data_IF_071730882121
#
_entry.id   IF_071730882121
#
_cell.length_a   1.000
_cell.length_b   1.000
_cell.length_c   1.000
_cell.angle_alpha   90.00
_cell.angle_beta   90.00
_cell.angle_gamma   90.00
#
_symmetry.space_group_name_H-M   'P 1'
#
loop_
_entity.id
_entity.type
_entity.pdbx_description
1 polymer ?
#
# COMPACT_ATOMS: atom_id res chain seq x y z
N UNK A 1 49.03 5.02 -13.93
CA UNK A 1 49.94 5.89 -14.79
C UNK A 1 49.29 5.30 -16.22
N UNK A 2 48.12 5.68 -16.92
CA UNK A 2 47.48 5.78 -18.15
C UNK A 2 46.62 6.40 -18.55
N UNK A 3 46.68 7.34 -18.80
CA UNK A 3 45.98 8.65 -19.43
C UNK A 3 44.87 7.87 -20.50
N UNK A 4 43.79 8.28 -20.81
CA UNK A 4 43.10 7.86 -21.69
C UNK A 4 42.32 9.22 -22.03
N UNK A 5 42.32 9.45 -23.51
CA UNK A 5 42.20 10.34 -24.03
C UNK A 5 40.26 10.91 -23.96
N UNK A 6 40.36 11.80 -24.10
CA UNK A 6 38.37 12.14 -24.47
C UNK A 6 38.55 12.66 -26.39
N UNK A 7 37.28 12.02 -26.65
CA UNK A 7 36.87 12.45 -28.33
C UNK A 7 36.54 13.81 -27.98
N UNK A 8 36.68 13.99 -29.42
CA UNK A 8 36.61 15.91 -29.87
C UNK A 8 35.27 15.84 -30.31
N UNK A 9 34.56 16.55 -30.13
CA UNK A 9 33.04 17.37 -30.55
C UNK A 9 33.04 18.41 -31.44
N UNK A 10 33.34 18.00 -32.50
CA UNK A 10 33.17 18.90 -33.57
C UNK A 10 33.15 17.93 -35.07
N UNK A 11 31.64 18.35 -35.37
CA UNK A 11 31.00 18.74 -36.83
C UNK A 11 29.43 17.55 -36.80
N UNK A 12 28.92 18.60 -36.97
CA UNK A 12 27.46 18.17 -37.31
C UNK A 12 26.57 19.73 -37.55
N UNK A 13 26.93 20.49 -38.41
CA UNK A 13 26.11 21.26 -39.39
C UNK A 13 26.77 21.67 -40.82
N UNK A 14 25.09 20.26 -41.00
CA UNK A 14 24.90 20.34 -42.90
C UNK A 14 23.59 20.09 -42.67
N UNK A 15 22.89 21.20 -42.97
CA UNK A 15 21.19 21.32 -43.44
C UNK A 15 21.34 20.59 -45.17
N UNK A 16 20.35 19.56 -45.23
CA UNK A 16 20.37 19.19 -46.96
C UNK A 16 18.95 20.60 -47.82
N UNK A 17 19.58 20.86 -48.86
CA UNK A 17 19.09 21.91 -49.12
C UNK A 17 17.61 21.14 -49.83
N UNK A 18 16.74 21.80 -50.40
CA UNK A 18 15.58 21.75 -51.23
C UNK A 18 15.54 21.44 -52.46
N UNK A 19 15.32 19.83 -52.76
CA UNK A 19 15.13 20.01 -54.43
C UNK A 19 13.43 20.45 -54.63
N UNK A 20 13.17 21.18 -55.72
CA UNK A 20 11.80 21.02 -56.14
C UNK A 20 11.29 20.18 -57.09
N UNK A 21 10.02 20.13 -57.22
CA UNK A 21 9.39 19.75 -58.75
C UNK A 21 8.97 18.53 -58.82
N UNK A 22 7.56 18.17 -57.97
CA UNK A 22 7.09 17.45 -59.53
C UNK A 22 5.44 17.45 -59.04
N UNK A 23 4.92 18.01 -59.77
CA UNK A 23 2.97 18.45 -60.26
C UNK A 23 2.50 17.02 -60.49
N UNK A 24 2.18 16.04 -59.89
CA UNK A 24 1.17 15.34 -60.05
C UNK A 24 -0.40 15.22 -59.85
N UNK A 25 -0.90 14.76 -60.85
CA UNK A 25 -2.43 15.35 -61.08
C UNK A 25 -3.20 14.44 -60.27
N UNK A 26 -4.37 15.16 -59.73
CA UNK A 26 -5.13 14.93 -58.51
C UNK A 26 -6.04 14.10 -59.86
N UNK A 27 -6.46 12.80 -60.10
CA UNK A 27 -7.42 12.24 -60.55
C UNK A 27 -8.19 12.11 -59.13
N UNK A 28 -9.84 12.69 -59.06
CA UNK A 28 -10.61 12.43 -58.04
C UNK A 28 -11.19 11.17 -58.46
N UNK A 29 -10.94 10.50 -57.67
CA UNK A 29 -11.85 8.98 -57.22
C UNK A 29 -13.48 9.43 -57.19
N UNK A 30 -14.12 9.11 -58.14
CA UNK A 30 -15.41 9.47 -57.73
C UNK A 30 -16.12 7.89 -57.02
N UNK A 31 -16.28 8.32 -55.25
CA UNK A 31 -16.94 6.98 -54.27
C UNK A 31 -18.13 6.84 -54.99
N UNK A 32 -18.46 5.55 -55.59
CA UNK A 32 -20.15 5.45 -55.53
C UNK A 32 -20.77 5.15 -54.83
N UNK A 33 -22.12 5.90 -54.85
CA UNK A 33 -23.10 6.60 -53.70
C UNK A 33 -23.31 5.61 -52.77
N UNK A 34 -23.49 4.32 -53.76
CA UNK A 34 -23.67 2.79 -52.66
C UNK A 34 -22.78 2.91 -51.48
N UNK A 35 -21.77 3.25 -51.88
CA UNK A 35 -20.80 2.98 -50.44
C UNK A 35 -20.54 4.26 -49.70
N UNK A 36 -21.25 5.31 -49.89
CA UNK A 36 -21.62 6.55 -48.88
C UNK A 36 -22.82 5.62 -48.06
N UNK A 37 -23.89 5.05 -48.39
CA UNK A 37 -24.85 4.87 -47.73
C UNK A 37 -24.54 3.34 -46.77
N UNK A 38 -24.02 2.50 -47.22
CA UNK A 38 -23.33 1.52 -46.59
C UNK A 38 -22.33 1.90 -45.41
N UNK A 39 -20.86 3.17 -45.73
CA UNK A 39 -20.64 3.52 -44.48
C UNK A 39 -21.44 3.96 -43.79
N UNK A 40 -22.43 4.81 -43.94
CA UNK A 40 -23.31 6.05 -43.11
C UNK A 40 -23.82 3.99 -41.95
N UNK A 41 -24.41 3.82 -42.53
CA UNK A 41 -24.94 2.35 -41.94
C UNK A 41 -24.16 1.63 -40.83
N UNK A 42 -22.75 1.78 -41.42
CA UNK A 42 -21.71 0.99 -40.36
C UNK A 42 -21.72 1.56 -39.43
N UNK A 43 -21.86 2.85 -39.42
CA UNK A 43 -21.36 3.89 -38.15
C UNK A 43 -22.53 4.19 -37.48
N UNK A 44 -23.90 4.39 -37.81
CA UNK A 44 -24.78 4.69 -37.09
C UNK A 44 -25.64 3.42 -36.46
N UNK A 45 -24.89 2.09 -36.93
CA UNK A 45 -25.87 0.55 -36.14
C UNK A 45 -25.21 0.34 -34.93
N UNK A 46 -24.26 1.02 -34.89
CA UNK A 46 -23.57 0.99 -33.27
C UNK A 46 -24.42 1.57 -32.25
N UNK A 47 -24.57 2.86 -32.75
CA UNK A 47 -25.10 4.05 -32.05
C UNK A 47 -26.49 3.91 -31.65
N UNK A 48 -27.30 3.20 -32.67
CA UNK A 48 -29.18 2.73 -32.32
C UNK A 48 -28.98 1.29 -32.03
N UNK A 49 -27.83 0.26 -31.60
CA UNK A 49 -28.02 -0.87 -30.69
C UNK A 49 -27.58 -0.60 -29.10
N UNK A 50 -26.57 0.38 -29.30
CA UNK A 50 -26.42 1.22 -27.47
C UNK A 50 -27.61 1.98 -27.58
N UNK A 51 -28.36 3.49 -27.93
CA UNK A 51 -29.45 3.81 -27.68
C UNK A 51 -30.86 2.90 -27.32
N UNK A 52 -30.72 1.99 -27.71
CA UNK A 52 -31.81 0.65 -27.51
C UNK A 52 -31.89 0.02 -26.39
N UNK A 53 -30.33 -0.28 -26.20
CA UNK A 53 -30.47 -1.02 -24.98
C UNK A 53 -30.23 -0.11 -23.80
N UNK A 54 -29.91 1.07 -23.82
CA UNK A 54 -30.03 2.53 -22.59
C UNK A 54 -31.70 2.14 -22.86
N UNK A 55 -32.40 2.38 -23.66
CA UNK A 55 -33.84 2.44 -23.42
C UNK A 55 -34.48 1.89 -23.20
N UNK A 56 -34.09 0.29 -22.94
CA UNK A 56 -34.72 -1.14 -22.26
C UNK A 56 -34.08 -1.49 -21.29
N UNK A 57 -33.38 -0.75 -20.48
CA UNK A 57 -33.47 -0.76 -19.22
C UNK A 57 -34.01 -0.29 -18.20
N UNK A 58 -35.25 -0.95 -17.68
CA UNK A 58 -36.35 -0.44 -16.67
C UNK A 58 -35.71 0.88 -15.54
N UNK A 59 -36.32 1.95 -15.39
CA UNK A 59 -36.22 3.12 -14.35
C UNK A 59 -35.40 2.42 -13.62
N UNK A 60 -34.34 3.11 -12.96
CA UNK A 60 -34.06 2.72 -11.59
C UNK A 60 -35.01 2.90 -10.42
N UNK A 61 -36.09 1.83 -10.24
CA UNK A 61 -36.75 1.66 -9.16
C UNK A 61 -35.70 1.37 -7.75
N UNK A 62 -36.23 2.39 -6.57
CA UNK A 62 -36.03 2.06 -5.15
C UNK A 62 -34.60 1.86 -4.86
N UNK A 63 -33.55 1.54 -5.14
CA UNK A 63 -32.31 1.71 -5.14
C UNK A 63 -31.54 2.41 -4.78
N UNK A 64 -31.82 3.66 -5.03
CA UNK A 64 -31.08 4.95 -4.50
C UNK A 64 -31.68 5.83 -2.59
N UNK A 65 -32.21 4.97 -2.34
CA UNK A 65 -32.56 5.26 -0.82
C UNK A 65 -31.77 4.47 -0.09
N UNK A 66 -31.17 3.16 -0.28
CA UNK A 66 -30.37 2.10 0.51
C UNK A 66 -29.04 2.66 0.05
N UNK A 67 -29.10 3.24 -0.60
CA UNK A 67 -27.35 3.85 -1.24
C UNK A 67 -26.39 4.87 -0.20
N UNK A 68 -27.98 5.44 0.88
CA UNK A 68 -27.39 6.89 1.67
C UNK A 68 -26.77 5.95 2.75
N UNK A 69 -26.85 4.78 3.59
CA UNK A 69 -26.57 4.42 4.66
C UNK A 69 -25.21 3.60 4.68
N UNK A 70 -24.60 4.88 5.78
CA UNK A 70 -23.18 3.63 5.69
C UNK A 70 -23.02 2.43 5.85
N UNK A 71 -22.02 1.08 5.71
CA UNK A 71 -21.84 0.23 5.68
C UNK A 71 -22.19 -0.24 7.44
N UNK A 72 -22.20 -1.20 7.46
CA UNK A 72 -22.46 -2.05 8.79
C UNK A 72 -21.29 -1.25 9.89
N UNK A 73 -20.00 -1.40 9.57
CA UNK A 73 -18.85 -1.27 10.05
C UNK A 73 -18.52 0.07 9.91
N UNK A 74 -18.94 1.60 9.72
CA UNK A 74 -18.59 2.58 9.45
C UNK A 74 -18.74 3.34 10.66
N UNK A 75 -17.69 4.42 11.06
CA UNK A 75 -17.67 5.20 12.05
C UNK A 75 -17.47 6.76 11.86
N UNK A 76 -18.30 7.31 12.52
CA UNK A 76 -17.98 8.75 12.75
C UNK A 76 -16.33 9.75 13.03
N UNK A 77 -15.47 10.02 12.67
CA UNK A 77 -14.47 11.14 13.47
C UNK A 77 -14.79 11.66 14.73
N UNK A 78 -14.23 12.63 15.19
CA UNK A 78 -14.10 13.25 16.49
C UNK A 78 -14.16 14.33 15.83
N UNK A 79 -15.26 15.68 15.93
CA UNK A 79 -15.37 16.52 15.80
C UNK A 79 -14.02 17.77 15.27
N UNK A 80 -13.89 17.82 14.54
CA UNK A 80 -12.69 19.22 14.42
C UNK A 80 -13.25 20.12 13.17
N UNK A 81 -11.97 21.04 12.91
CA UNK A 81 -11.82 21.69 12.30
C UNK A 81 -12.16 20.94 10.32
N UNK A 82 -12.23 19.95 10.21
CA UNK A 82 -11.98 18.94 9.65
C UNK A 82 -13.95 18.68 8.73
N UNK A 83 -14.43 19.16 9.78
CA UNK A 83 -15.69 18.70 9.45
C UNK A 83 -16.52 17.54 10.07
N UNK A 84 -17.43 17.15 9.20
CA UNK A 84 -18.09 15.67 9.99
C UNK A 84 -17.24 14.48 9.04
N UNK A 85 -16.56 13.56 9.89
CA UNK A 85 -16.29 12.84 8.98
C UNK A 85 -16.71 11.32 8.96
N UNK A 86 -17.23 10.79 8.16
CA UNK A 86 -17.84 9.29 7.67
C UNK A 86 -16.26 8.24 7.66
N UNK A 87 -15.52 7.36 8.31
CA UNK A 87 -14.87 6.33 8.42
C UNK A 87 -14.95 5.09 8.14
N UNK A 88 -14.69 4.18 6.66
CA UNK A 88 -15.34 3.05 5.93
C UNK A 88 -14.20 2.22 5.96
N UNK A 89 -14.37 1.51 6.79
CA UNK A 89 -12.85 0.07 6.49
C UNK A 89 -13.28 -0.39 4.91
N UNK A 90 -12.19 -0.51 4.26
CA UNK A 90 -12.05 -0.91 3.02
C UNK A 90 -10.70 -1.96 2.99
N UNK A 91 -10.27 -2.59 1.82
CA UNK A 91 -9.25 -3.71 2.27
C UNK A 91 -8.97 -3.04 0.20
N UNK A 92 -7.55 -2.90 -0.11
CA UNK A 92 -6.98 -2.75 -1.14
C UNK A 92 -6.35 -3.80 -1.78
N UNK A 93 -6.12 -4.71 -2.85
CA UNK A 93 -5.20 -5.57 -3.49
C UNK A 93 -4.38 -5.06 -4.74
N UNK A 94 -3.20 -5.41 -4.45
CA UNK A 94 -2.17 -4.90 -5.65
C UNK A 94 -3.13 -5.77 -7.09
N UNK A 95 -2.69 -4.60 -8.12
CA UNK A 95 -3.05 -5.64 -8.88
C UNK A 95 -2.34 -6.70 -9.36
N UNK A 96 -3.06 -7.77 -10.07
CA UNK A 96 -1.99 -8.97 -10.71
C UNK A 96 -1.16 -8.95 -11.23
N UNK A 97 -1.08 -8.37 -12.31
CA UNK A 97 0.35 -7.92 -12.83
C UNK A 97 1.51 -7.25 -12.32
N UNK A 98 1.22 -6.69 -11.07
CA UNK A 98 2.22 -5.93 -9.83
C UNK A 98 3.15 -7.85 -9.13
N UNK A 99 2.31 -8.83 -9.17
CA UNK A 99 2.77 -9.56 -8.49
C UNK A 99 3.46 -10.94 -9.46
N UNK A 100 4.43 -11.23 -9.29
CA UNK A 100 5.67 -11.64 -10.28
C UNK A 100 5.18 -13.27 -10.18
N UNK A 101 5.13 -13.83 -11.69
CA UNK A 101 4.82 -15.16 -12.18
C UNK A 101 5.14 -16.31 -10.57
N UNK A 102 6.74 -15.69 -10.67
CA UNK A 102 7.36 -16.71 -10.14
C UNK A 102 7.72 -16.45 -8.62
N UNK A 103 6.80 -15.32 -7.94
CA UNK A 103 6.86 -14.83 -6.26
C UNK A 103 6.63 -16.10 -5.77
N UNK A 104 7.57 -16.13 -4.50
CA UNK A 104 7.82 -16.79 -3.52
C UNK A 104 8.19 -18.14 -3.76
N UNK A 105 9.22 -18.87 -5.06
CA UNK A 105 9.81 -19.42 -5.26
C UNK A 105 11.03 -19.17 -4.25
N UNK A 106 11.14 -19.49 -3.16
CA UNK A 106 12.63 -19.72 -2.59
C UNK A 106 13.10 -20.25 -2.73
N UNK A 107 14.59 -19.59 -2.79
CA UNK A 107 15.41 -20.05 -3.02
C UNK A 107 16.47 -20.84 -2.16
N UNK A 108 15.71 -22.19 -1.74
CA UNK A 108 16.76 -22.72 -0.72
C UNK A 108 14.87 -23.21 -0.03
N UNK A 109 15.37 -24.19 1.09
CA UNK A 109 14.94 -24.93 2.13
C UNK A 109 14.10 -24.14 3.68
N UNK A 110 13.27 -24.30 3.24
CA UNK A 110 12.66 -23.25 4.31
C UNK A 110 13.40 -24.06 5.55
N UNK A 111 13.89 -22.65 6.73
CA UNK A 111 14.57 -23.22 7.83
C UNK A 111 14.26 -21.73 9.14
N UNK A 112 14.53 -22.44 10.33
CA UNK A 112 14.62 -21.57 11.78
C UNK A 112 16.01 -21.25 11.86
N UNK A 113 16.96 -20.23 12.00
CA UNK A 113 17.95 -20.22 12.66
C UNK A 113 17.84 -19.19 14.15
N UNK A 114 18.60 -19.93 14.99
CA UNK A 114 18.49 -19.55 16.31
C UNK A 114 20.48 -19.04 16.89
N UNK A 115 21.09 -18.06 16.17
CA UNK A 115 22.17 -18.01 16.51
C UNK A 115 22.24 -17.43 17.54
N UNK A 116 23.86 -17.95 18.25
CA UNK A 116 24.27 -18.09 19.21
C UNK A 116 23.97 -18.86 20.48
N UNK A 117 22.44 -20.05 20.39
CA UNK A 117 21.93 -20.62 21.18
C UNK A 117 22.65 -22.16 21.20
N UNK A 118 22.73 -22.61 22.55
CA UNK A 118 22.71 -24.06 22.27
C UNK A 118 21.59 -25.00 22.61
N UNK A 119 21.55 -25.86 22.52
CA UNK A 119 20.14 -26.83 22.50
C UNK A 119 19.60 -27.17 23.58
N UNK A 120 20.31 -26.74 24.96
CA UNK A 120 19.78 -26.70 25.89
C UNK A 120 19.12 -25.42 26.21
N UNK A 121 19.65 -24.12 25.86
CA UNK A 121 18.92 -22.92 25.93
C UNK A 121 17.74 -23.12 24.90
N UNK A 122 17.88 -23.48 23.51
CA UNK A 122 17.03 -23.78 22.85
C UNK A 122 15.12 -24.42 23.22
N UNK A 123 16.17 -25.77 24.18
CA UNK A 123 14.89 -26.36 24.50
C UNK A 123 14.35 -25.88 25.79
N UNK A 124 14.84 -25.45 26.33
CA UNK A 124 14.61 -24.36 27.21
C UNK A 124 13.30 -23.61 26.78
N UNK A 125 13.65 -22.06 25.71
CA UNK A 125 12.90 -21.44 24.92
C UNK A 125 12.13 -22.31 24.38
N UNK A 126 11.88 -23.64 24.00
CA UNK A 126 10.53 -23.90 23.33
C UNK A 126 9.66 -24.36 24.43
N UNK A 127 9.88 -25.01 25.53
CA UNK A 127 9.35 -25.61 26.58
C UNK A 127 8.84 -24.12 27.53
N UNK A 128 9.48 -23.06 27.56
CA UNK A 128 8.47 -22.16 28.07
C UNK A 128 7.75 -21.14 27.00
N UNK A 129 7.87 -21.53 25.97
CA UNK A 129 6.95 -20.83 24.93
C UNK A 129 5.36 -21.95 24.68
N UNK A 130 5.58 -23.08 25.44
CA UNK A 130 4.40 -23.87 25.62
C UNK A 130 4.36 -25.17 24.52
N UNK A 131 4.95 -25.20 23.71
CA UNK A 131 5.34 -26.47 23.15
C UNK A 131 5.64 -27.65 23.93
N UNK A 132 4.60 -28.77 23.77
CA UNK A 132 4.49 -29.96 24.09
C UNK A 132 6.38 -30.94 24.40
N UNK A 133 6.56 -31.88 25.14
CA UNK A 133 7.48 -32.78 24.83
C UNK A 133 7.41 -33.42 23.43
N UNK A 134 6.59 -33.62 22.85
CA UNK A 134 6.77 -34.74 21.77
C UNK A 134 7.17 -33.47 20.60
N UNK A 135 6.48 -31.95 20.07
CA UNK A 135 6.62 -31.00 19.72
C UNK A 135 8.19 -30.34 19.72
N UNK A 136 8.58 -30.22 20.76
CA UNK A 136 10.16 -30.35 21.23
C UNK A 136 10.74 -31.08 20.49
N UNK A 137 10.66 -32.65 21.25
CA UNK A 137 11.72 -33.65 21.01
C UNK A 137 11.69 -33.76 19.22
N UNK A 138 10.78 -33.62 18.47
CA UNK A 138 10.42 -33.44 17.06
C UNK A 138 11.09 -32.40 16.36
N UNK A 139 11.04 -31.01 16.91
CA UNK A 139 11.78 -30.12 16.62
C UNK A 139 13.67 -30.27 16.83
N UNK A 140 13.92 -31.09 18.08
CA UNK A 140 15.37 -31.24 18.11
C UNK A 140 15.91 -32.16 17.13
N UNK A 141 15.15 -33.42 16.31
CA UNK A 141 15.42 -34.07 15.66
C UNK A 141 15.49 -33.34 13.86
N UNK A 142 15.05 -32.11 13.98
CA UNK A 142 14.80 -31.07 12.63
C UNK A 142 15.96 -30.40 12.42
N UNK A 143 16.80 -30.26 13.87
CA UNK A 143 18.23 -29.77 13.73
C UNK A 143 18.99 -30.35 12.71
N UNK A 144 19.62 -29.32 12.03
CA UNK A 144 20.52 -29.58 10.66
C UNK A 144 21.96 -29.29 10.97
N UNK A 145 23.55 -29.84 11.17
CA UNK A 145 24.20 -28.77 10.83
C UNK A 145 24.76 -28.07 10.23
N UNK A 146 24.84 -26.26 10.11
CA UNK A 146 25.29 -25.59 9.40
C UNK A 146 26.12 -24.94 10.01
N UNK A 147 27.63 -25.24 9.33
CA UNK A 147 28.94 -24.58 9.49
C UNK A 147 29.42 -23.17 9.50
N UNK A 148 28.09 -22.52 8.32
CA UNK A 148 28.24 -21.11 8.27
C UNK A 148 27.83 -20.17 9.32
N UNK A 149 26.88 -20.95 10.14
CA UNK A 149 26.49 -19.96 11.56
C UNK A 149 26.61 -20.51 12.70
N UNK A 150 27.00 -19.59 13.50
CA UNK A 150 27.05 -19.36 15.07
C UNK A 150 26.05 -20.05 15.63
N UNK A 151 25.57 -20.86 16.28
CA UNK A 151 24.19 -21.28 16.97
C UNK A 151 23.61 -23.06 16.37
N UNK A 152 22.00 -22.84 15.99
CA UNK A 152 21.13 -24.00 15.44
C UNK A 152 20.30 -23.63 14.41
N UNK A 153 20.59 -24.21 13.53
CA UNK A 153 19.72 -24.48 12.41
C UNK A 153 18.59 -25.31 12.60
N UNK A 154 17.54 -24.90 12.13
CA UNK A 154 16.08 -25.91 11.90
C UNK A 154 15.69 -26.20 11.16
N UNK A 155 14.80 -27.48 10.45
CA UNK A 155 14.19 -27.47 9.17
C UNK A 155 12.78 -28.29 9.35
N UNK A 156 11.48 -27.26 10.31
CA UNK A 156 10.30 -27.68 10.76
C UNK A 156 9.55 -28.30 9.27
N UNK A 157 9.23 -29.02 9.66
CA UNK A 157 8.41 -29.94 8.49
C UNK A 157 7.14 -29.00 8.35
N UNK A 158 6.06 -28.98 7.27
CA UNK A 158 4.64 -28.38 7.70
C UNK A 158 3.58 -28.84 8.31
N UNK A 159 3.65 -30.62 8.85
CA UNK A 159 2.60 -30.69 9.42
C UNK A 159 3.09 -30.18 11.23
N UNK A 160 3.90 -30.15 11.55
CA UNK A 160 4.90 -29.74 13.17
C UNK A 160 4.72 -28.00 13.12
N UNK A 161 4.63 -27.38 11.74
CA UNK A 161 3.81 -26.15 11.98
C UNK A 161 2.43 -25.93 12.31
N UNK A 162 1.63 -26.79 11.26
CA UNK A 162 0.19 -26.55 11.41
C UNK A 162 -0.38 -27.24 13.11
N UNK A 163 0.50 -27.69 13.70
CA UNK A 163 0.44 -28.64 14.71
C UNK A 163 0.30 -27.59 16.38
N UNK A 164 0.95 -26.42 15.82
CA UNK A 164 1.39 -25.54 16.49
C UNK A 164 0.16 -24.67 17.48
N UNK A 165 -0.42 -24.60 18.42
CA UNK A 165 -0.74 -23.46 18.60
C UNK A 165 -0.64 -22.02 18.39
N UNK A 166 -1.39 -21.29 17.36
CA UNK A 166 -0.96 -19.57 17.50
C UNK A 166 -0.48 -19.25 18.07
N UNK A 167 -1.06 -18.93 19.31
CA UNK A 167 -0.26 -18.29 20.32
C UNK A 167 1.25 -19.07 20.65
N UNK A 168 1.56 -19.75 20.64
CA UNK A 168 3.03 -20.42 21.17
C UNK A 168 3.58 -20.44 19.37
N UNK A 169 3.08 -20.00 18.38
CA UNK A 169 3.85 -20.00 17.07
C UNK A 169 4.57 -18.45 16.93
N UNK A 170 3.51 -17.66 17.33
CA UNK A 170 3.69 -16.22 17.80
C UNK A 170 4.85 -15.91 18.45
N UNK A 171 4.93 -16.65 19.63
CA UNK A 171 6.37 -16.57 20.65
C UNK A 171 7.26 -17.03 19.68
N UNK A 172 7.22 -18.17 19.36
CA UNK A 172 8.39 -18.19 18.08
C UNK A 172 8.98 -17.28 17.36
N UNK A 173 8.18 -16.96 16.55
CA UNK A 173 8.25 -16.22 15.25
C UNK A 173 8.55 -15.24 15.57
N UNK A 174 8.01 -14.53 16.92
CA UNK A 174 8.48 -13.07 17.29
C UNK A 174 10.37 -12.96 17.95
N UNK A 175 10.22 -14.71 18.38
CA UNK A 175 12.10 -15.18 18.59
C UNK A 175 12.76 -14.79 17.21
N UNK A 176 12.29 -15.37 16.57
CA UNK A 176 13.57 -15.71 14.92
C UNK A 176 13.01 -14.31 14.39
N UNK A 177 12.09 -13.55 14.11
CA UNK A 177 12.20 -11.89 13.76
C UNK A 177 13.34 -10.91 13.95
N UNK A 178 13.88 -11.20 15.32
CA UNK A 178 14.68 -10.96 15.54
C UNK A 178 15.80 -10.66 15.13
N UNK A 179 16.39 -11.75 14.28
CA UNK A 179 17.37 -12.04 13.33
C UNK A 179 16.98 -12.13 11.97
N UNK A 180 18.15 -11.17 11.30
CA UNK A 180 17.49 -11.07 9.85
C UNK A 180 18.41 -12.13 8.96
N UNK A 181 18.87 -13.15 9.60
CA UNK A 181 18.90 -14.40 9.13
C UNK A 181 17.01 -15.07 8.80
N UNK A 182 16.04 -14.68 9.75
CA UNK A 182 15.36 -15.63 9.80
C UNK A 182 14.48 -14.31 8.78
N UNK A 183 14.52 -13.80 7.42
CA UNK A 183 13.89 -13.31 6.83
C UNK A 183 12.27 -13.55 6.50
N UNK A 184 11.48 -14.45 6.46
CA UNK A 184 10.23 -14.72 6.85
C UNK A 184 9.63 -14.22 7.51
N UNK A 185 10.04 -14.81 8.81
CA UNK A 185 9.15 -13.92 10.14
C UNK A 185 9.70 -12.81 10.68
N UNK A 186 10.66 -12.32 9.80
CA UNK A 186 11.19 -10.96 10.33
C UNK A 186 10.42 -9.96 9.13
N UNK A 187 9.80 -10.76 7.86
CA UNK A 187 9.10 -9.81 6.78
C UNK A 187 7.75 -10.32 6.62
N UNK A 188 7.13 -10.95 7.68
CA UNK A 188 6.13 -11.60 8.06
C UNK A 188 4.82 -10.53 7.17
N UNK A 189 4.10 -11.45 6.38
CA UNK A 189 2.53 -11.38 5.83
C UNK A 189 1.75 -10.39 6.78
N UNK A 190 1.14 -8.85 6.83
CA UNK A 190 0.93 -8.76 8.22
C UNK A 190 -1.06 -8.20 7.26
N UNK A 191 -2.00 -8.24 8.37
CA UNK A 191 -3.18 -7.83 8.29
C UNK A 191 -4.06 -7.23 9.20
N UNK A 192 -4.52 -5.96 9.33
CA UNK A 192 -5.16 -5.60 10.37
C UNK A 192 -6.30 -6.47 10.31
N UNK A 193 -7.42 -7.47 11.11
CA UNK A 193 -8.35 -7.47 11.18
C UNK A 193 -8.63 -8.75 12.31
N UNK A 194 -10.59 -8.33 12.66
CA UNK A 194 -10.84 -9.31 14.01
C UNK A 194 -10.45 -10.89 13.10
N UNK A 195 -10.99 -11.67 11.91
CA UNK A 195 -10.81 -13.03 11.58
C UNK A 195 -9.84 -13.13 10.35
N UNK A 196 -9.71 -14.36 10.45
CA UNK A 196 -9.09 -15.00 8.91
C UNK A 196 -9.80 -14.37 7.89
N UNK A 197 -11.11 -14.63 8.18
CA UNK A 197 -11.85 -14.15 7.06
C UNK A 197 -11.94 -12.83 6.50
N UNK A 198 -11.37 -11.82 7.34
CA UNK A 198 -10.92 -9.96 7.10
C UNK A 198 -10.31 -10.18 5.81
N UNK A 199 -9.16 -11.15 6.28
CA UNK A 199 -7.82 -11.27 5.22
C UNK A 199 -8.21 -12.25 3.63
N UNK A 200 -8.84 -13.67 4.29
CA UNK A 200 -8.62 -14.45 2.89
C UNK A 200 -10.33 -14.48 2.50
N UNK A 201 -11.12 -13.85 2.98
CA UNK A 201 -12.73 -13.67 2.54
C UNK A 201 -12.80 -12.83 1.03
N UNK A 202 -13.61 -14.01 0.50
CA UNK A 202 -13.96 -13.34 -1.18
C UNK A 202 -12.28 -13.02 -1.80
N UNK A 203 -11.81 -13.82 -1.77
CA UNK A 203 -10.30 -13.70 -2.83
C UNK A 203 -10.04 -14.94 -3.37
N UNK A 204 -9.37 -14.89 -4.81
CA UNK A 204 -9.53 -15.76 -5.21
C UNK A 204 -8.85 -16.86 -5.54
N UNK A 205 -8.64 -17.66 -4.18
CA UNK A 205 -7.26 -18.75 -3.63
C UNK A 205 -8.59 -19.72 -3.37
N UNK A 206 -8.22 -20.77 -3.98
CA UNK A 206 -8.80 -22.15 -3.70
C UNK A 206 -9.04 -22.28 -2.34
N UNK A 207 -10.07 -23.22 -2.19
CA UNK A 207 -10.28 -23.73 -1.16
C UNK A 207 -9.14 -24.21 -0.51
N UNK A 208 -8.70 -25.67 -1.01
CA UNK A 208 -7.29 -26.17 -1.03
C UNK A 208 -6.26 -25.11 -0.23
N UNK A 209 -5.86 -24.46 -1.44
CA UNK A 209 -5.18 -23.11 -0.62
C UNK A 209 -5.26 -22.56 0.59
N UNK A 210 -6.45 -22.40 0.78
CA UNK A 210 -6.96 -21.27 2.37
C UNK A 210 -7.10 -22.37 3.10
N UNK A 211 -7.48 -23.54 3.10
CA UNK A 211 -6.82 -24.76 4.03
C UNK A 211 -5.76 -25.13 4.54
N UNK A 212 -4.67 -24.75 3.71
CA UNK A 212 -3.16 -24.77 4.05
C UNK A 212 -2.93 -23.68 4.56
N UNK A 213 -3.39 -22.88 4.46
CA UNK A 213 -2.38 -21.42 5.16
C UNK A 213 -2.78 -20.82 6.66
N UNK A 214 -4.46 -20.48 6.01
CA UNK A 214 -5.19 -20.26 7.28
C UNK A 214 -4.82 -20.98 8.66
N UNK A 215 -4.87 -21.70 9.32
CA UNK A 215 -3.79 -22.51 10.60
C UNK A 215 -2.31 -22.11 10.79
N UNK A 216 -1.93 -21.43 9.69
CA UNK A 216 -0.53 -21.06 9.93
C UNK A 216 -0.58 -19.47 10.15
N UNK A 217 -1.68 -18.89 10.02
CA UNK A 217 -1.94 -17.30 10.40
C UNK A 217 -1.88 -17.34 12.00
N UNK A 218 -0.72 -16.52 12.61
CA UNK A 218 -1.19 -16.09 13.99
C UNK A 218 -0.95 -14.65 14.05
N UNK A 219 -1.08 -14.27 15.69
CA UNK A 219 -1.49 -12.95 16.24
C UNK A 219 -0.72 -12.52 17.09
N UNK A 220 -0.28 -11.07 16.87
CA UNK A 220 0.85 -10.03 17.42
C UNK A 220 -0.33 -8.60 18.30
N UNK A 221 -1.26 -8.66 18.83
CA UNK A 221 -2.10 -7.85 19.54
C UNK A 221 -2.93 -7.98 18.05
N UNK A 222 -3.42 -6.82 17.50
CA UNK A 222 -4.34 -6.97 16.78
C UNK A 222 -4.34 -7.31 14.96
N UNK A 223 -3.22 -8.05 14.78
CA UNK A 223 -2.20 -8.06 13.54
C UNK A 223 -2.24 -9.42 13.33
N UNK A 224 -2.83 -9.57 12.01
CA UNK A 224 -2.39 -11.26 11.95
C UNK A 224 -1.34 -11.37 11.18
N UNK A 225 -0.23 -12.19 11.46
CA UNK A 225 0.95 -12.92 10.59
C UNK A 225 0.66 -13.80 9.88
N UNK A 226 1.14 -13.92 8.70
CA UNK A 226 1.55 -15.18 7.83
C UNK A 226 3.13 -14.92 7.70
N UNK A 227 3.99 -16.16 7.99
CA UNK A 227 5.29 -15.89 8.15
C UNK A 227 6.08 -17.52 7.17
N UNK A 228 4.91 -18.13 6.97
CA UNK A 228 5.53 -19.84 5.91
C UNK A 228 5.43 -19.97 4.82
N UNK A 229 5.28 -18.55 4.20
CA UNK A 229 5.24 -18.65 3.12
C UNK A 229 6.34 -19.35 1.87
N UNK A 230 7.61 -19.64 1.83
CA UNK A 230 8.37 -20.17 1.57
C UNK A 230 8.13 -21.72 1.83
N UNK A 231 7.33 -22.72 2.79
CA UNK A 231 7.12 -23.77 2.71
C UNK A 231 5.41 -24.69 2.20
N UNK A 232 4.68 -23.19 2.18
CA UNK A 232 3.23 -23.74 1.76
C UNK A 232 3.70 -23.45 -0.15
N UNK A 233 4.08 -22.43 -0.78
CA UNK A 233 4.71 -22.72 -2.03
C UNK A 233 4.90 -23.82 -2.42
N UNK A 234 5.80 -24.50 -1.80
CA UNK A 234 6.42 -25.77 -2.44
C UNK A 234 5.64 -27.12 -2.26
N UNK A 235 4.06 -26.48 -1.97
CA UNK A 235 3.02 -27.08 -1.94
C UNK A 235 2.09 -26.61 -2.87
N UNK A 236 2.06 -26.09 -3.77
CA UNK A 236 1.23 -25.24 -4.80
C UNK A 236 1.71 -25.56 -5.72
N UNK A 237 1.32 -26.48 -7.21
CA UNK A 237 2.18 -26.69 -8.08
C UNK A 237 1.75 -25.77 -9.42
N UNK A 238 0.71 -24.82 -9.32
CA UNK A 238 0.33 -24.17 -9.92
C UNK A 238 0.13 -22.52 -9.42
N UNK A 239 1.12 -21.87 -10.60
CA UNK A 239 1.97 -20.81 -10.79
C UNK A 239 0.82 -19.47 -10.98
N UNK A 240 -0.59 -20.11 -11.22
CA UNK A 240 -1.59 -18.76 -10.86
C UNK A 240 -2.20 -19.08 -10.05
N UNK A 241 -2.23 -20.04 -8.77
CA UNK A 241 -2.58 -20.02 -7.38
C UNK A 241 -1.55 -19.65 -6.61
N UNK A 242 -0.29 -19.71 -7.27
CA UNK A 242 0.41 -18.57 -5.95
C UNK A 242 0.59 -17.44 -6.68
N UNK A 243 -0.17 -17.04 -7.88
CA UNK A 243 -0.15 -15.40 -7.70
C UNK A 243 -0.81 -14.84 -7.18
N UNK A 244 -2.30 -15.88 -7.20
CA UNK A 244 -3.96 -15.60 -6.60
C UNK A 244 -3.40 -15.43 -4.73
N UNK A 245 -2.16 -16.65 -4.27
CA UNK A 245 -2.31 -16.13 -3.29
C UNK A 245 -1.35 -15.13 -2.36
N UNK A 246 -0.18 -14.76 -3.55
CA UNK A 246 0.52 -13.47 -3.33
C UNK A 246 -0.47 -12.18 -3.50
N UNK A 247 -1.18 -11.92 -4.33
CA UNK A 247 -2.61 -11.09 -4.10
C UNK A 247 -3.12 -10.53 -2.78
N UNK A 248 -3.47 -12.08 -2.63
CA UNK A 248 -4.58 -11.96 -0.85
C UNK A 248 -3.23 -11.84 -0.01
N UNK A 249 -1.81 -12.49 0.17
CA UNK A 249 -1.68 -11.85 1.32
C UNK A 249 -0.96 -10.21 1.26
N UNK A 250 -0.88 -9.78 0.53
CA UNK A 250 -0.42 -8.19 -0.15
C UNK A 250 -1.62 -7.12 -0.11
N UNK A 251 -3.37 -7.69 0.47
CA UNK A 251 -4.23 -7.13 0.76
C UNK A 251 -3.76 -6.42 1.70
N UNK A 252 -4.05 -5.16 1.71
CA UNK A 252 -4.18 -4.09 2.92
C UNK A 252 -4.96 -3.22 3.39
N UNK A 253 -5.87 -3.84 4.57
CA UNK A 253 -6.83 -2.70 5.41
C UNK A 253 -6.62 -1.10 5.29
N UNK A 254 -7.62 -0.10 5.05
CA UNK A 254 -7.32 1.45 4.75
C UNK A 254 -8.45 1.62 5.24
N UNK A 255 -8.76 2.98 5.08
CA UNK A 255 -10.24 3.97 5.32
C UNK A 255 -10.32 4.70 3.98
N UNK A 256 -11.83 4.62 3.86
CA UNK A 256 -12.44 5.38 2.85
C UNK A 256 -12.69 6.20 3.85
N UNK A 257 -13.08 7.76 3.54
CA UNK A 257 -13.41 8.86 4.30
C UNK A 257 -13.96 10.10 3.53
N UNK A 258 -15.17 9.63 4.18
CA UNK A 258 -16.02 10.75 3.26
C UNK A 258 -16.44 12.43 4.32
N UNK A 259 -16.27 13.07 3.82
CA UNK A 259 -16.89 14.41 4.24
C UNK A 259 -18.35 14.76 4.35
N UNK A 260 -19.22 14.90 5.26
CA UNK A 260 -20.35 15.61 5.16
C UNK A 260 -20.59 16.63 5.06
N UNK A 261 -21.33 17.18 4.03
CA UNK A 261 -21.70 18.97 3.80
C UNK A 261 -22.59 19.39 3.60
N UNK A 262 -23.61 20.47 4.76
CA UNK A 262 -24.61 20.79 4.34
C UNK A 262 -24.82 22.26 4.22
N UNK A 263 -26.05 22.70 4.47
CA UNK A 263 -26.56 23.83 4.46
C UNK A 263 -25.88 24.78 5.87
N UNK A 264 -25.46 23.93 7.12
CA UNK A 264 -25.12 24.60 8.51
C UNK A 264 -23.55 24.46 8.26
N UNK A 265 -23.37 23.62 7.78
CA UNK A 265 -21.69 23.67 7.38
C UNK A 265 -20.94 25.18 7.19
N UNK A 266 -19.44 25.61 8.11
CA UNK A 266 -19.23 26.16 7.85
C UNK A 266 -18.04 26.19 6.78
N UNK A 267 -18.20 26.40 4.96
CA UNK A 267 -17.88 25.99 3.81
C UNK A 267 -16.62 27.04 3.91
N UNK A 268 -16.54 28.01 4.75
CA UNK A 268 -15.01 29.25 4.25
C UNK A 268 -13.68 28.22 5.32
N UNK A 269 -14.36 27.74 6.33
CA UNK A 269 -13.44 26.89 7.50
C UNK A 269 -12.64 25.89 6.92
N UNK A 270 -14.20 24.87 6.38
CA UNK A 270 -13.91 23.55 5.71
C UNK A 270 -12.70 23.90 4.39
N UNK A 271 -12.98 24.63 3.93
CA UNK A 271 -12.51 25.01 2.79
C UNK A 271 -10.85 25.34 2.86
N UNK A 272 -10.45 26.28 3.88
CA UNK A 272 -9.56 26.70 4.39
C UNK A 272 -8.70 25.57 5.03
N UNK A 273 -9.18 24.82 5.89
CA UNK A 273 -8.48 23.07 6.34
C UNK A 273 -7.74 22.64 5.18
N UNK A 274 -9.19 21.96 4.35
CA UNK A 274 -8.60 21.24 3.20
C UNK A 274 -7.50 21.60 1.97
N UNK A 275 -7.94 22.89 2.11
CA UNK A 275 -7.77 24.10 0.98
C UNK A 275 -5.63 24.02 1.21
N UNK A 276 -5.57 23.75 2.41
CA UNK A 276 -4.27 24.04 2.78
C UNK A 276 -2.71 24.08 2.00
N UNK A 277 -1.95 24.18 1.92
CA UNK A 277 -1.11 24.86 0.81
C UNK A 277 -1.47 25.50 -0.24
N UNK A 278 -2.20 26.62 -0.25
CA UNK A 278 -2.73 27.36 -0.92
C UNK A 278 -3.65 26.98 -2.19
N UNK A 279 -4.79 26.08 -1.32
CA UNK A 279 -5.48 25.31 -2.50
C UNK A 279 -7.00 25.73 -2.07
N UNK A 280 -7.36 26.50 -1.34
CA UNK A 280 -8.53 27.17 -0.61
C UNK A 280 -9.29 27.92 -1.21
N UNK A 281 -8.98 28.26 -2.51
CA UNK A 281 -9.94 28.48 -3.53
C UNK A 281 -10.16 27.51 -4.83
N UNK A 282 -9.29 26.42 -4.81
CA UNK A 282 -9.92 25.03 -5.30
C UNK A 282 -10.81 24.35 -5.02
N UNK A 283 -10.67 24.08 -3.27
CA UNK A 283 -11.64 23.37 -2.45
C UNK A 283 -12.95 23.93 -2.43
N UNK A 284 -13.11 25.17 -2.01
CA UNK A 284 -14.12 26.23 -1.77
C UNK A 284 -15.77 25.66 -3.14
N UNK A 285 -14.88 26.28 -4.18
CA UNK A 285 -16.37 25.37 -5.04
C UNK A 285 -16.90 24.27 -4.95
N UNK A 286 -16.10 23.15 -4.73
CA UNK A 286 -15.88 22.02 -4.89
C UNK A 286 -16.96 21.55 -3.42
N UNK A 287 -17.03 22.20 -2.61
CA UNK A 287 -18.03 22.07 -1.58
C UNK A 287 -18.73 22.76 -1.45
N UNK A 288 -18.88 23.66 -2.33
CA UNK A 288 -20.04 24.61 -2.74
C UNK A 288 -21.33 23.73 -3.61
N UNK A 289 -20.90 23.49 -4.60
CA UNK A 289 -21.54 22.06 -5.46
C UNK A 289 -21.90 21.31 -4.78
N UNK A 290 -21.35 20.67 -3.59
CA UNK A 290 -22.14 19.33 -3.19
C UNK A 290 -23.24 20.05 -1.98
N UNK A 291 -23.43 21.24 -1.63
CA UNK A 291 -24.28 21.87 -0.83
C UNK A 291 -25.61 22.39 -1.78
N UNK A 292 -25.32 22.77 -3.05
CA UNK A 292 -26.00 23.06 -4.28
C UNK A 292 -26.80 22.30 -4.87
N UNK A 293 -26.30 20.94 -4.68
CA UNK A 293 -26.83 20.06 -5.22
C UNK A 293 -27.97 19.31 -4.28
N UNK A 294 -28.19 19.40 -3.02
CA UNK A 294 -29.50 19.07 -2.23
C UNK A 294 -28.86 19.78 -0.51
N UNK A 295 -29.81 19.23 0.41
CA UNK A 295 -29.82 19.56 1.72
C UNK A 295 -29.28 19.26 2.36
N UNK A 296 -28.37 18.04 2.19
CA UNK A 296 -27.31 17.51 2.11
C UNK A 296 -26.52 16.65 1.31
N UNK A 297 -24.87 16.32 0.87
CA UNK A 297 -24.34 15.61 0.36
C UNK A 297 -22.67 15.65 1.26
N UNK A 298 -22.01 14.45 0.24
CA UNK A 298 -20.85 13.59 0.86
C UNK A 298 -19.88 13.46 -0.57
N UNK A 299 -18.86 14.13 0.16
CA UNK A 299 -17.55 14.14 -0.47
C UNK A 299 -16.48 12.75 0.06
N UNK A 300 -16.11 12.24 -0.80
CA UNK A 300 -14.48 11.76 -0.56
C UNK A 300 -13.49 12.65 -0.27
N UNK A 301 -12.86 12.41 1.06
CA UNK A 301 -11.95 12.90 0.81
C UNK A 301 -10.65 12.89 0.22
N UNK A 302 -10.55 11.98 -0.88
CA UNK A 302 -9.71 12.10 -1.59
C UNK A 302 -9.49 12.98 -2.65
N UNK A 303 -10.99 13.91 -2.94
CA UNK A 303 -11.10 15.07 -3.86
C UNK A 303 -10.38 16.34 -3.50
N UNK A 304 -10.36 16.03 -1.63
CA UNK A 304 -9.90 17.53 -1.18
C UNK A 304 -8.72 17.29 -1.06
N UNK A 305 -7.72 16.15 -0.95
CA UNK A 305 -6.12 16.14 -1.01
C UNK A 305 -5.47 16.48 -1.94
N UNK A 306 -4.17 16.90 -1.54
CA UNK A 306 -3.03 17.14 -2.61
C UNK A 306 -2.81 16.32 -3.17
N UNK A 307 -2.32 17.05 -5.17
CA UNK A 307 -2.44 16.20 -6.09
C UNK A 307 -1.48 15.23 -6.10
N UNK A 308 -0.23 15.01 -5.11
CA UNK A 308 0.35 13.76 -4.74
C UNK A 308 -0.32 13.34 -4.26
N UNK A 309 -0.76 13.17 -2.53
CA UNK A 309 -1.57 12.36 -2.19
C UNK A 309 -2.96 11.49 -2.80
N UNK A 310 -3.70 12.97 -3.36
CA UNK A 310 -4.66 12.13 -4.19
C UNK A 310 -4.58 11.31 -5.48
N UNK A 311 -3.48 11.86 -6.04
CA UNK A 311 -2.93 10.34 -7.03
C UNK A 311 -2.34 9.20 -6.68
N UNK A 312 -1.68 8.98 -5.24
CA UNK A 312 -1.62 7.69 -5.11
C UNK A 312 -1.77 6.92 -3.89
N UNK A 313 -3.26 7.69 -3.30
CA UNK A 313 -3.98 7.13 -2.31
C UNK A 313 -5.12 5.67 -2.82
N UNK A 314 -4.88 4.86 -1.80
CA UNK A 314 -5.50 3.73 -2.22
C UNK A 314 -4.58 2.34 -3.58
N UNK A 315 -3.34 3.08 -3.98
CA UNK A 315 -2.58 2.78 -5.33
C UNK A 315 -1.42 1.92 -4.45
N UNK A 316 -1.42 1.16 -5.21
CA UNK A 316 0.71 0.28 -5.50
C UNK A 316 1.38 1.11 -6.07
N UNK A 317 2.41 1.23 -5.74
CA UNK A 317 3.66 1.64 -6.50
C UNK A 317 4.13 0.69 -7.78
N UNK A 318 3.32 1.60 -9.09
CA UNK A 318 3.86 0.78 -10.43
C UNK A 318 5.44 1.01 -10.76
N UNK A 319 5.18 -0.52 -10.47
CA UNK A 319 7.18 -0.91 -11.15
C UNK A 319 7.35 -1.02 -12.78
N UNK A 320 8.55 -0.48 -12.62
CA UNK A 320 8.72 -0.72 -14.08
C UNK A 320 9.96 -1.95 -14.41
N UNK A 321 9.92 -2.46 -15.12
CA UNK A 321 10.79 -3.30 -15.15
C UNK A 321 12.75 -2.99 -15.07
N UNK A 322 12.77 -1.96 -14.65
CA UNK A 322 13.97 -1.80 -13.94
C UNK A 322 14.26 -1.20 -12.63
N UNK A 323 13.02 -1.16 -12.11
CA UNK A 323 12.76 -0.29 -10.95
C UNK A 323 12.95 -1.08 -9.46
N UNK A 324 13.29 -2.23 -9.53
CA UNK A 324 13.41 -3.73 -9.00
C UNK A 324 14.80 -3.31 -8.24
N UNK A 325 15.54 -3.12 -9.66
CA UNK A 325 17.70 -2.96 -8.99
C UNK A 325 17.68 -1.19 -8.81
N UNK A 326 16.16 -0.18 -8.36
CA UNK A 326 16.66 1.00 -8.37
C UNK A 326 16.97 0.72 -6.77
N UNK A 327 17.97 1.31 -6.35
CA UNK A 327 18.33 1.74 -4.38
C UNK A 327 17.84 2.54 -3.61
N UNK A 328 16.87 3.32 -4.51
CA UNK A 328 16.10 3.91 -3.95
C UNK A 328 14.39 4.21 -4.25
N UNK A 329 13.47 3.12 -3.19
CA UNK A 329 12.26 3.00 -3.44
C UNK A 329 11.54 4.23 -2.85
N UNK A 330 10.27 4.50 -3.23
CA UNK A 330 9.40 5.58 -2.24
C UNK A 330 9.03 4.87 -1.42
N UNK A 331 9.41 5.19 -0.13
CA UNK A 331 9.69 5.14 1.48
C UNK A 331 8.53 6.38 1.68
N UNK A 332 8.36 6.00 3.53
CA UNK A 332 7.39 7.17 4.38
C UNK A 332 8.34 8.36 4.08
N UNK A 333 9.23 8.76 3.92
CA UNK A 333 10.16 10.23 4.39
C UNK A 333 9.70 10.84 2.77
N UNK A 334 9.87 10.14 1.59
CA UNK A 334 9.39 10.45 0.58
C UNK A 334 8.18 10.87 0.31
N UNK A 335 7.19 10.09 1.03
CA UNK A 335 5.73 9.99 0.74
C UNK A 335 5.44 11.44 1.65
N UNK A 336 5.34 11.64 3.02
CA UNK A 336 5.54 12.68 3.60
C UNK A 336 5.98 14.13 3.51
N UNK A 337 7.26 14.22 2.82
CA UNK A 337 7.66 15.14 2.38
C UNK A 337 6.72 15.48 0.79
N UNK A 338 6.47 15.12 -0.21
CA UNK A 338 5.88 14.90 -1.19
C UNK A 338 4.40 15.46 -1.10
N UNK A 339 3.82 15.39 0.47
CA UNK A 339 2.57 15.22 0.25
C UNK A 339 1.72 16.95 -0.58
N UNK A 340 2.65 17.67 -0.11
CA UNK A 340 2.00 18.85 -0.55
C UNK A 340 2.60 19.57 -2.36
N UNK A 341 3.55 18.73 -2.96
CA UNK A 341 3.83 18.92 -4.32
C UNK A 341 2.77 18.41 -4.86
N UNK A 342 3.04 19.30 -6.27
CA UNK A 342 2.19 18.39 -7.67
C UNK A 342 2.76 17.87 -8.00
N UNK A 343 4.36 17.84 -8.68
CA UNK A 343 5.09 17.29 -9.04
C UNK A 343 6.41 16.25 -7.95
N UNK A 344 6.38 15.13 -7.33
CA UNK A 344 7.40 14.95 -6.70
C UNK A 344 8.95 14.89 -6.41
N UNK A 345 9.34 15.10 -5.89
CA UNK A 345 10.84 16.01 -5.22
C UNK A 345 11.47 14.59 -5.21
N UNK A 346 12.51 14.01 -6.62
CA UNK A 346 13.24 11.82 -5.59
C UNK A 346 14.14 12.79 -4.83
N UNK A 347 14.55 13.95 -4.85
CA UNK A 347 15.79 14.54 -3.79
C UNK A 347 15.76 13.71 -2.34
N UNK A 348 13.99 13.45 -1.85
CA UNK A 348 13.50 12.94 -0.70
C UNK A 348 14.00 11.38 -0.90
N UNK A 349 14.44 10.56 -1.57
CA UNK A 349 14.52 9.29 -1.82
C UNK A 349 15.71 8.99 -1.37
N UNK A 350 17.02 9.52 -1.02
CA UNK A 350 17.71 9.53 -0.27
C UNK A 350 17.40 10.65 0.95
N UNK A 351 17.32 9.82 1.98
CA UNK A 351 16.94 9.64 3.25
C UNK A 351 18.06 10.43 4.24
N UNK A 352 19.02 10.93 3.51
CA UNK A 352 19.87 12.27 4.71
C UNK A 352 19.41 13.26 4.10
N UNK A 353 18.72 13.72 2.87
CA UNK A 353 18.48 14.28 2.19
C UNK A 353 17.22 14.74 2.82
N UNK A 354 16.27 14.13 3.32
CA UNK A 354 14.52 14.06 3.55
C UNK A 354 14.89 14.64 4.86
N UNK A 355 15.79 13.74 5.92
CA UNK A 355 16.07 14.01 7.28
C UNK A 355 16.65 15.68 7.66
N UNK A 356 17.24 16.32 6.75
CA UNK A 356 17.85 17.85 6.70
C UNK A 356 16.58 18.29 6.04
N UNK A 357 15.99 18.38 5.66
CA UNK A 357 14.83 18.92 4.77
C UNK A 357 14.03 18.78 5.89
N UNK A 358 13.33 18.02 6.63
CA UNK A 358 12.75 17.91 7.86
C UNK A 358 12.74 18.80 8.88
N UNK A 359 14.49 18.40 9.29
CA UNK A 359 15.01 19.40 10.14
C UNK A 359 14.93 21.21 10.11
N UNK A 360 15.34 21.05 8.94
CA UNK A 360 15.38 22.60 8.61
C UNK A 360 14.02 23.17 8.13
N UNK A 361 13.06 22.80 7.20
CA UNK A 361 12.07 23.21 6.71
C UNK A 361 10.35 23.30 7.75
N UNK A 362 10.82 22.63 9.08
CA UNK A 362 9.49 22.29 9.50
C UNK A 362 9.83 22.31 10.76
N UNK A 363 9.18 23.14 11.78
CA UNK A 363 9.12 23.17 13.09
C UNK A 363 8.10 22.32 13.73
N UNK A 364 8.66 21.89 15.44
CA UNK A 364 7.61 21.07 16.21
C UNK A 364 6.05 21.71 16.45
N UNK A 365 5.46 20.98 16.61
CA UNK A 365 4.08 21.82 16.57
C UNK A 365 3.73 20.66 17.93
N UNK A 366 3.17 20.97 19.45
CA UNK A 366 2.38 20.86 20.52
C UNK A 366 1.17 20.03 20.26
N UNK A 367 0.15 20.95 19.73
CA UNK A 367 -1.44 20.85 19.32
C UNK A 367 -1.47 21.60 18.10
N UNK A 368 -2.93 21.95 17.88
CA UNK A 368 -3.24 22.10 17.27
C UNK A 368 -2.85 21.86 15.72
N UNK A 369 -2.97 20.39 15.36
CA UNK A 369 -2.69 19.77 14.60
C UNK A 369 -3.48 19.91 13.21
N UNK A 370 -2.79 20.28 12.06
CA UNK A 370 -3.69 20.48 10.48
C UNK A 370 -2.98 19.48 9.72
N UNK A 371 -4.20 19.73 8.67
CA UNK A 371 -3.72 18.66 7.51
C UNK A 371 -2.20 18.95 7.03
N UNK A 372 -1.31 18.16 6.85
CA UNK A 372 -0.12 18.37 6.24
C UNK A 372 0.68 18.08 7.13
N UNK A 373 0.77 17.96 8.51
CA UNK A 373 1.70 18.32 9.67
C UNK A 373 2.61 17.03 9.58
N UNK A 374 3.98 16.57 9.49
CA UNK A 374 4.18 15.51 9.69
C UNK A 374 4.54 14.77 10.91
N UNK A 375 3.72 13.79 10.71
CA UNK A 375 4.34 12.89 12.26
C UNK A 375 5.26 11.78 12.48
N UNK A 376 6.60 12.20 13.45
CA UNK A 376 7.53 11.13 13.15
C UNK A 376 7.21 10.34 14.56
N UNK A 377 8.05 9.47 14.17
CA UNK A 377 7.50 7.97 14.88
C UNK A 377 9.20 7.75 15.47
N UNK A 378 10.04 8.01 16.83
CA UNK A 378 11.09 7.75 16.98
C UNK A 378 10.84 6.78 18.44
N UNK A 379 12.19 5.73 18.20
CA UNK A 379 12.31 4.60 19.14
C UNK A 379 13.08 5.72 20.52
N UNK A 380 13.48 4.35 21.39
CA UNK A 380 13.70 5.03 22.77
C UNK A 380 14.76 5.76 22.87
N UNK A 381 15.93 5.45 21.51
CA UNK A 381 17.15 6.40 21.38
C UNK A 381 16.69 7.46 21.25
N UNK A 382 16.06 7.68 20.35
CA UNK A 382 15.09 9.14 19.46
C UNK A 382 15.71 8.59 17.91
N UNK A 383 16.00 7.79 17.40
CA UNK A 383 16.11 7.32 16.07
C UNK A 383 14.64 7.19 15.45
N UNK A 384 14.59 7.80 13.88
CA UNK A 384 13.55 8.25 13.47
C UNK A 384 13.27 6.49 12.78
N UNK A 385 12.23 5.95 12.90
CA UNK A 385 12.07 4.50 12.08
C UNK A 385 10.76 4.74 11.40
N UNK A 386 9.81 6.06 11.52
CA UNK A 386 8.80 5.99 10.55
C UNK A 386 8.02 7.63 10.42
N UNK A 387 7.71 7.97 9.43
CA UNK A 387 6.99 8.90 9.60
C UNK A 387 5.59 8.55 8.45
N UNK A 388 4.24 9.36 8.74
CA UNK A 388 3.29 9.93 8.69
C UNK A 388 2.61 11.40 8.47
N UNK A 389 1.85 11.69 7.49
CA UNK A 389 0.98 12.85 7.23
C UNK A 389 -0.34 12.82 7.91
N UNK A 390 -0.66 13.86 8.97
CA UNK A 390 -1.23 14.08 9.61
C UNK A 390 -2.56 14.48 8.94
N UNK A 391 -4.13 14.34 8.41
CA UNK A 391 -5.20 14.03 7.88
C UNK A 391 -6.17 14.90 8.87
N UNK A 392 -6.88 14.69 9.45
CA UNK A 392 -7.94 14.39 10.90
C UNK A 392 -7.93 13.54 11.68
N UNK A 393 -8.15 14.35 12.97
CA UNK A 393 -8.66 13.52 14.26
C UNK A 393 -7.19 12.40 14.37
N UNK A 394 -7.51 10.97 14.36
CA UNK A 394 -6.53 10.22 14.42
C UNK A 394 -5.84 9.80 13.22
N UNK A 395 -6.59 10.18 11.98
CA UNK A 395 -6.32 9.55 10.75
C UNK A 395 -4.78 10.16 10.14
N UNK A 396 -4.22 8.80 9.92
CA UNK A 396 -3.19 9.71 8.89
C UNK A 396 -2.83 8.86 7.35
N UNK A 397 -2.24 9.97 6.31
CA UNK A 397 -1.57 9.52 5.37
C UNK A 397 -0.12 8.68 5.61
N UNK A 398 -0.24 7.61 4.94
CA UNK A 398 1.48 7.19 5.38
C UNK A 398 1.17 5.56 3.77
N UNK A 399 2.49 5.66 3.61
CA UNK A 399 3.37 4.28 3.10
C UNK A 399 4.06 3.44 4.07
N UNK A 400 3.93 2.48 4.66
CA UNK A 400 4.44 1.58 5.30
C UNK A 400 5.60 0.81 4.65
N UNK A 401 6.75 1.45 4.94
CA UNK A 401 7.97 0.74 4.26
C UNK A 401 8.21 1.02 3.31
N UNK A 402 9.09 0.45 2.79
CA UNK A 402 9.99 0.25 1.21
C UNK A 402 9.55 -0.35 -0.14
N UNK A 403 8.49 -1.83 0.60
CA UNK A 403 8.07 -2.37 -0.27
C UNK A 403 7.16 -2.03 -1.40
N UNK A 404 7.64 -2.19 -2.74
CA UNK A 404 6.59 -2.20 -4.12
C UNK A 404 5.45 -2.07 -3.95
N UNK A 405 5.43 -3.07 -2.90
CA UNK A 405 3.89 -4.19 -2.59
C UNK A 405 3.09 -3.45 -1.58
N UNK A 406 3.79 -2.42 -1.16
CA UNK A 406 2.97 -1.45 -0.17
C UNK A 406 2.17 -0.56 -0.43
N UNK A 407 0.38 -0.36 -0.59
CA UNK A 407 -0.11 0.82 -1.01
C UNK A 407 0.37 2.06 -0.03
N UNK A 408 -0.39 3.39 -0.93
CA UNK A 408 -0.63 4.32 0.28
C UNK A 408 -1.74 4.71 0.34
N UNK A 409 -1.95 4.41 1.71
CA UNK A 409 -3.33 4.17 2.91
C UNK A 409 -3.35 5.41 4.10
N UNK A 410 -4.69 5.53 4.01
CA UNK A 410 -5.35 6.19 4.99
C UNK A 410 -5.88 4.96 6.21
N UNK A 411 -4.84 5.57 7.43
CA UNK A 411 -5.27 4.56 8.32
C UNK A 411 -5.35 5.47 9.63
N UNK A 412 -5.43 4.72 11.18
CA UNK A 412 -5.51 5.25 12.36
C UNK A 412 -4.07 5.73 13.20
N UNK A 413 -3.47 6.40 13.49
CA UNK A 413 -2.25 6.54 14.36
C UNK A 413 -1.48 5.29 14.79
N UNK A 414 -2.80 4.98 15.64
CA UNK A 414 -2.50 3.81 16.51
C UNK A 414 -2.38 2.71 15.78
N UNK A 415 -2.78 2.22 14.65
CA UNK A 415 -2.54 1.27 13.67
C UNK A 415 -1.26 1.14 13.20
N UNK A 416 -0.75 2.53 12.93
CA UNK A 416 0.72 3.03 12.21
C UNK A 416 1.47 2.40 12.96
N UNK A 417 1.44 3.02 14.41
CA UNK A 417 2.06 2.32 15.68
C UNK A 417 2.29 0.70 16.22
N UNK A 418 1.08 0.13 16.27
CA UNK A 418 1.30 -1.21 16.26
C UNK A 418 1.62 -2.16 14.93
N UNK A 419 1.76 -1.33 14.01
CA UNK A 419 2.56 -2.24 12.53
C UNK A 419 3.90 -1.78 13.09
N UNK A 420 4.20 -1.17 13.32
CA UNK A 420 6.19 -0.94 13.84
C UNK A 420 6.22 -1.23 15.69
N UNK A 421 5.81 -1.94 16.29
CA UNK A 421 5.43 -2.38 17.07
C UNK A 421 6.80 -3.16 17.80
N UNK A 422 7.31 -3.92 16.68
CA UNK A 422 8.60 -4.63 16.79
C UNK A 422 9.78 -3.77 16.72
N UNK A 423 9.50 -1.75 16.35
CA UNK A 423 10.39 -1.20 16.45
C UNK A 423 10.77 -0.59 17.64
N UNK A 424 9.51 -0.36 18.02
CA UNK A 424 9.06 0.31 19.61
C UNK A 424 8.17 0.09 19.97
N UNK A 425 8.16 -0.26 21.29
CA UNK A 425 6.56 -0.68 21.91
C UNK A 425 5.61 0.81 22.18
N UNK A 426 6.45 1.54 22.46
CA UNK A 426 6.30 2.95 23.02
C UNK A 426 7.01 4.25 22.05
N UNK A 427 6.69 4.01 20.72
CA UNK A 427 7.53 5.24 20.40
C UNK A 427 7.03 6.95 20.60
N UNK A 428 8.05 7.39 20.63
CA UNK A 428 7.82 9.02 20.86
C UNK A 428 7.68 9.37 19.19
N UNK A 429 6.36 10.24 19.34
CA UNK A 429 5.72 10.90 18.36
C UNK A 429 5.71 12.64 18.51
N UNK A 430 5.79 13.12 17.45
CA UNK A 430 6.59 14.37 17.22
C UNK A 430 5.79 14.88 16.00
N UNK A 431 5.32 16.11 16.14
CA UNK A 431 4.59 16.69 14.75
C UNK A 431 5.29 18.08 14.38
N UNK A 432 5.77 18.06 13.47
CA UNK A 432 6.34 19.11 12.49
C UNK A 432 5.36 19.41 11.47
N UNK A 433 5.50 20.83 11.55
CA UNK A 433 4.36 21.74 10.65
C UNK A 433 5.54 22.52 9.51
N UNK A 434 5.44 22.31 8.37
CA UNK A 434 6.32 23.06 6.98
C UNK A 434 6.07 24.70 7.91
N UNK A 435 7.31 25.16 7.75
CA UNK A 435 7.87 26.72 7.98
C UNK A 435 6.94 27.65 6.57
N UNK A 436 6.13 27.44 5.91
CA UNK A 436 5.95 28.34 5.07
C UNK A 436 3.94 28.07 4.89
N UNK A 437 3.88 27.61 6.00
CA UNK A 437 2.19 27.14 6.56
C UNK A 437 1.53 28.06 7.28
#
# INVERSE_FOLDING_TARGET
>A
MAISKKPDVRDLNRAPTRASGDTRDRSAIAIPKAWLIAGLALVTLPWIIVSAIYLRNPTPDQSEAESSRPPADSRAAKPGPWGRLTLTPIVVSPPLEYVASDWGRAEGPYRWYFPGTSPELLRSFFSSSGLTPVQIARLEAAIERDDRIAGLTLKPDLELLRSLDPQVRARIYLQLAKSSLNGDQANSFRFFGTSTNDWLGGTPISASTRQLIEPLIYRDGDIMHFADAAIVQSKIADSGELQRLAKTLLRQPTMLVRLSVDKTSEIAELAQYWGRGGRSTDIRPLLESVVGGGDQGEIDVVHLLPTFARNRLYRYPQLTTGDLNKPALANCLWTALNFFQAEPDDRFLDVNTAVTSLRQDYHIVESDYQLGDIIALLDAEGDLFHVAVYLADDLVFTKNGTSPVSPWTIMPLSRVRDYYRSQSESPRVIYHRRNDF
#
